data_IF_307529050991
#
_entry.id   IF_307529050991
#
_cell.length_a   1.000
_cell.length_b   1.000
_cell.length_c   1.000
_cell.angle_alpha   90.00
_cell.angle_beta   90.00
_cell.angle_gamma   90.00
#
_symmetry.space_group_name_H-M   'P 1'
#
loop_
_entity.id
_entity.type
_entity.pdbx_description
1 polymer ?
#
# COMPACT_ATOMS: atom_id res chain seq x y z
N UNK A 1 14.79 2.87 9.24
CA UNK A 1 15.85 1.42 8.76
C UNK A 1 14.85 0.47 7.62
N UNK A 2 16.11 0.43 6.74
CA UNK A 2 15.43 -0.70 5.76
C UNK A 2 15.29 -1.97 5.80
N UNK A 3 14.67 -2.50 5.91
CA UNK A 3 13.46 -3.61 5.82
C UNK A 3 14.90 -4.69 4.92
N UNK A 4 15.44 -5.61 5.03
CA UNK A 4 16.12 -6.78 4.07
C UNK A 4 15.65 -7.67 4.63
N UNK A 5 15.29 -8.69 5.48
CA UNK A 5 14.57 -9.37 5.50
C UNK A 5 12.98 -9.59 5.86
N UNK A 6 12.32 -10.84 5.74
CA UNK A 6 11.00 -10.58 6.76
C UNK A 6 10.83 -10.28 8.10
N UNK A 7 11.95 -10.43 9.07
CA UNK A 7 12.40 -10.16 10.50
C UNK A 7 11.92 -8.47 10.14
N UNK A 8 13.36 -7.81 9.60
CA UNK A 8 13.48 -6.90 9.56
C UNK A 8 12.13 -5.81 9.18
N UNK A 9 11.35 -6.43 8.01
CA UNK A 9 10.04 -5.73 7.75
C UNK A 9 9.04 -5.62 8.62
N UNK A 10 8.81 -6.77 9.53
CA UNK A 10 7.80 -7.16 10.18
C UNK A 10 7.96 -5.73 11.39
N UNK A 11 9.36 -5.77 11.82
CA UNK A 11 9.68 -4.82 12.58
C UNK A 11 9.43 -3.09 12.36
N UNK A 12 9.71 -2.82 11.11
CA UNK A 12 9.21 -1.83 10.59
C UNK A 12 8.25 -1.63 10.26
N UNK A 13 7.49 -2.54 9.72
CA UNK A 13 5.79 -2.61 9.84
C UNK A 13 5.26 -1.53 11.32
N UNK A 14 5.60 -2.61 12.31
CA UNK A 14 5.00 -2.52 13.63
C UNK A 14 5.58 -1.47 14.05
N UNK A 15 6.93 -0.38 14.19
CA UNK A 15 7.43 0.44 14.17
C UNK A 15 6.87 2.21 13.66
N UNK A 16 5.75 1.83 13.03
CA UNK A 16 5.51 3.03 12.00
C UNK A 16 5.04 2.97 10.47
N UNK A 17 5.49 1.61 9.89
CA UNK A 17 5.81 1.62 8.43
C UNK A 17 3.70 1.54 8.17
N UNK A 18 2.80 0.88 8.88
CA UNK A 18 1.42 0.97 8.80
C UNK A 18 0.68 1.90 8.89
N UNK A 19 1.36 2.69 9.64
CA UNK A 19 0.34 4.11 9.41
C UNK A 19 1.29 5.27 8.62
N UNK A 20 2.41 4.99 8.41
CA UNK A 20 2.74 5.71 6.97
C UNK A 20 1.85 5.18 5.99
N UNK A 21 1.73 3.93 5.50
CA UNK A 21 1.21 3.15 4.55
C UNK A 21 -0.38 3.84 4.47
N UNK A 22 -1.21 3.96 5.65
CA UNK A 22 -2.50 4.45 6.02
C UNK A 22 -2.25 5.88 5.15
N UNK A 23 -1.63 6.70 5.98
CA UNK A 23 -1.48 8.07 5.53
C UNK A 23 -1.54 8.54 4.28
N UNK A 24 -0.54 7.50 3.66
CA UNK A 24 -0.02 7.67 1.74
C UNK A 24 -1.24 7.02 1.58
N UNK A 25 -1.97 6.44 1.60
CA UNK A 25 -3.21 5.73 0.76
C UNK A 25 -4.33 6.63 0.99
N UNK A 26 -4.28 6.79 2.19
CA UNK A 26 -5.84 8.31 2.23
C UNK A 26 -5.57 9.62 1.41
N UNK A 27 -3.82 9.75 1.13
CA UNK A 27 -3.90 10.80 0.56
C UNK A 27 -3.83 10.71 -0.73
N UNK A 28 -3.36 9.66 -1.11
CA UNK A 28 -3.15 9.40 -2.62
C UNK A 28 -4.15 8.70 -3.64
N UNK A 29 -5.23 7.71 -2.54
CA UNK A 29 -6.03 6.44 -2.93
C UNK A 29 -7.14 7.48 -2.62
N UNK A 30 -8.50 8.06 -3.39
CA UNK A 30 -9.54 7.92 -2.88
C UNK A 30 -10.45 7.98 -2.51
N UNK A 31 -10.85 6.18 -2.53
CA UNK A 31 -11.57 5.82 -2.04
C UNK A 31 -11.07 5.60 -0.50
N UNK A 32 -10.27 5.45 0.33
CA UNK A 32 -9.46 5.09 1.96
C UNK A 32 -10.07 7.13 2.23
N UNK A 33 -10.05 8.01 1.53
CA UNK A 33 -10.02 9.11 1.78
C UNK A 33 -11.48 9.57 3.25
N UNK A 34 -12.65 8.86 2.72
CA UNK A 34 -13.33 8.56 4.13
C UNK A 34 -13.99 7.97 4.82
N UNK A 35 -12.76 6.65 4.39
CA UNK A 35 -13.16 5.31 5.52
C UNK A 35 -12.75 5.30 6.89
N UNK A 36 -13.32 4.43 6.84
CA UNK A 36 -13.23 4.68 8.77
C UNK A 36 -11.58 3.86 8.94
N UNK A 37 -11.04 3.71 10.47
CA UNK A 37 -9.84 2.93 10.28
C UNK A 37 -9.44 2.48 10.14
N UNK A 38 -10.95 1.14 10.68
CA UNK A 38 -10.55 -0.20 10.25
C UNK A 38 -10.64 -0.78 9.13
N UNK A 39 -10.99 0.24 8.34
CA UNK A 39 -11.25 -0.23 6.84
C UNK A 39 -9.50 0.13 6.37
N UNK A 40 -9.37 1.53 6.96
CA UNK A 40 -7.94 1.60 5.81
C UNK A 40 -6.74 0.54 6.61
N UNK A 41 -7.00 0.13 7.95
CA UNK A 41 -5.82 -0.49 8.43
C UNK A 41 -5.90 -2.00 7.76
N UNK A 42 -7.12 -2.56 7.50
CA UNK A 42 -7.21 -3.82 6.72
C UNK A 42 -6.57 -3.56 5.18
N UNK A 43 -6.92 -2.67 4.88
CA UNK A 43 -6.95 -2.33 3.60
C UNK A 43 -4.93 -2.12 3.37
N UNK A 44 -4.69 -1.22 4.19
CA UNK A 44 -3.03 -1.09 4.13
C UNK A 44 -2.58 -2.47 4.64
N UNK A 45 -2.90 -3.56 5.41
CA UNK A 45 -2.33 -4.62 5.69
C UNK A 45 -2.38 -6.01 4.40
N UNK A 46 -3.14 -5.60 3.92
CA UNK A 46 -3.18 -6.10 2.52
C UNK A 46 -2.34 -5.74 1.15
N UNK A 47 -2.23 -4.29 1.27
CA UNK A 47 -1.24 -4.26 0.14
C UNK A 47 0.32 -4.57 0.70
N UNK A 48 0.39 -4.43 2.08
CA UNK A 48 1.70 -4.55 2.76
C UNK A 48 2.15 -5.85 2.58
N UNK A 49 0.78 -7.08 2.26
CA UNK A 49 1.70 -8.72 2.17
C UNK A 49 2.06 -8.76 0.90
N UNK A 50 1.53 -7.57 -0.34
CA UNK A 50 2.35 -7.60 -1.81
C UNK A 50 3.82 -6.99 -1.75
N UNK A 51 3.86 -5.96 -0.75
CA UNK A 51 5.02 -4.97 -0.86
C UNK A 51 5.93 -6.03 -0.19
N UNK A 52 5.51 -6.56 0.51
CA UNK A 52 6.92 -7.47 1.03
C UNK A 52 7.37 -8.71 0.63
N UNK A 53 6.74 -9.41 -0.32
CA UNK A 53 6.66 -9.99 -1.64
C UNK A 53 7.22 -9.91 -2.56
N UNK A 54 7.45 -8.58 -2.59
CA UNK A 54 7.87 -7.69 -3.85
C UNK A 54 7.35 -8.08 -4.93
N UNK A 55 5.55 -7.78 -4.98
CA UNK A 55 4.88 -8.47 -5.99
C UNK A 55 5.11 -7.05 -6.45
N UNK A 56 4.48 -7.24 -8.35
CA UNK A 56 5.26 -6.35 -9.27
C UNK A 56 3.92 -5.40 -9.02
N UNK A 57 4.29 -4.36 -9.40
CA UNK A 57 3.38 -2.66 -9.79
C UNK A 57 1.85 -3.31 -10.55
N UNK A 58 1.54 -4.00 -11.32
CA UNK A 58 0.21 -4.43 -11.61
C UNK A 58 -0.35 -5.10 -10.89
N UNK A 59 0.16 -5.77 -10.15
CA UNK A 59 -0.33 -6.63 -8.65
C UNK A 59 -1.07 -5.75 -7.35
N UNK A 60 -0.15 -5.00 -7.39
CA UNK A 60 -0.89 -3.56 -6.89
C UNK A 60 -1.84 -3.13 -6.81
N UNK A 61 -1.70 -2.64 -8.41
CA UNK A 61 -2.80 -2.14 -9.09
C UNK A 61 -4.16 -2.94 -8.87
N UNK A 62 -4.16 -4.02 -9.31
CA UNK A 62 -5.25 -5.34 -9.39
C UNK A 62 -5.46 -5.38 -7.87
N UNK A 63 -4.82 -5.22 -7.04
CA UNK A 63 -5.54 -5.19 -5.64
C UNK A 63 -6.08 -4.07 -5.55
N UNK A 64 -5.65 -2.86 -5.09
CA UNK A 64 -6.57 -1.33 -5.35
C UNK A 64 -8.12 -1.95 -6.20
N UNK A 65 -8.08 -2.53 -7.39
CA UNK A 65 -8.92 -2.29 -7.84
C UNK A 65 -10.23 -3.35 -7.39
N UNK A 66 -9.71 -4.65 -6.65
CA UNK A 66 -10.55 -5.39 -5.73
C UNK A 66 -10.57 -4.97 -4.68
N UNK A 67 -10.36 -3.42 -3.92
CA UNK A 67 -10.72 -3.18 -2.99
C UNK A 67 -11.55 -2.00 -3.48
N UNK A 68 -11.61 -1.59 -4.38
CA UNK A 68 -12.18 -0.73 -4.83
C UNK A 68 -13.81 -0.83 -4.51
N UNK A 69 -14.26 -2.38 -5.44
CA UNK A 69 -14.66 -2.99 -5.80
C UNK A 69 -16.05 -3.73 -4.73
N UNK A 70 -14.50 -3.71 -3.78
CA UNK A 70 -15.39 -4.05 -2.60
C UNK A 70 -16.24 -3.09 -1.26
N UNK A 71 -15.52 -1.71 -1.83
CA UNK A 71 -16.42 -0.89 -1.25
C UNK A 71 -16.57 -0.30 -1.72
N UNK A 72 -17.88 -0.65 -3.19
CA UNK A 72 -18.76 -0.14 -3.71
C UNK A 72 -18.59 0.86 -4.32
N UNK A 73 -17.44 1.43 -4.43
CA UNK A 73 -16.79 2.99 -5.37
C UNK A 73 -16.46 2.65 -7.06
N UNK A 74 -16.78 3.25 -7.69
CA UNK A 74 -16.71 3.46 -9.03
C UNK A 74 -15.88 3.08 -9.74
N UNK A 75 -15.02 2.45 -10.68
CA UNK A 75 -13.59 1.59 -11.18
C UNK A 75 -13.34 2.96 -11.40
N UNK A 76 -11.20 3.16 -11.31
CA UNK A 76 -10.76 4.07 -11.88
C UNK A 76 -9.06 3.54 -11.99
N UNK A 77 -9.23 2.86 -13.15
CA UNK A 77 -7.92 2.34 -13.06
C UNK A 77 -6.82 3.17 -13.00
N UNK A 78 -6.56 4.81 -13.80
CA UNK A 78 -5.76 5.39 -13.59
C UNK A 78 -5.25 5.91 -12.03
N UNK A 79 -6.68 5.80 -11.78
CA UNK A 79 -6.31 6.16 -9.91
C UNK A 79 -5.64 5.20 -9.71
N UNK A 80 -5.95 3.96 -9.61
CA UNK A 80 -5.56 2.51 -8.92
C UNK A 80 -4.10 2.25 -9.55
N UNK A 81 -3.67 2.81 -10.69
CA UNK A 81 -1.72 2.52 -11.24
C UNK A 81 -1.02 3.80 -10.71
N UNK A 82 -1.42 5.17 -10.42
CA UNK A 82 -1.38 5.82 -9.75
C UNK A 82 -0.90 5.27 -8.66
N UNK A 83 -1.83 5.45 -7.65
CA UNK A 83 -1.53 4.82 -5.86
C UNK A 83 -0.34 3.97 -6.34
N UNK A 84 -0.88 2.77 -6.87
CA UNK A 84 0.11 1.59 -6.82
C UNK A 84 1.43 1.74 -7.01
N UNK A 85 1.90 3.36 -8.16
CA UNK A 85 3.19 3.72 -8.23
C UNK A 85 3.51 4.34 -7.05
N UNK A 86 3.14 5.18 -6.26
CA UNK A 86 3.22 6.09 -5.13
C UNK A 86 3.67 5.24 -3.88
N UNK A 87 2.64 4.10 -3.59
CA UNK A 87 2.92 3.36 -2.77
C UNK A 87 4.34 2.35 -2.67
N UNK A 88 4.46 1.89 -4.26
CA UNK A 88 5.63 1.14 -4.15
C UNK A 88 7.28 1.99 -4.24
N UNK A 89 6.69 2.73 -4.54
CA UNK A 89 8.19 3.85 -4.44
C UNK A 89 8.25 4.63 -3.19
N UNK A 90 7.14 4.38 -2.58
CA UNK A 90 7.70 5.06 -0.80
C UNK A 90 8.02 3.54 -0.31
N UNK A 91 7.52 2.11 -0.39
CA UNK A 91 7.95 1.23 -0.08
C UNK A 91 9.38 1.17 0.19
N UNK A 92 10.14 1.14 1.68
CA UNK A 92 11.38 1.55 1.49
C UNK A 92 12.43 0.07 1.28
N UNK A 93 12.39 -1.31 1.00
CA UNK A 93 12.78 -2.21 0.06
C UNK A 93 12.48 -1.54 -1.16
N UNK A 94 11.94 -0.94 -1.97
CA UNK A 94 11.94 -0.32 -3.05
C UNK A 94 12.82 0.94 -2.96
N UNK A 95 12.89 1.69 -2.26
CA UNK A 95 13.69 2.81 -2.23
C UNK A 95 15.13 2.35 -1.74
N UNK A 96 15.77 1.00 -1.48
CA UNK A 96 16.89 0.87 -1.22
C UNK A 96 17.52 0.54 -2.45
N UNK A 97 16.53 0.40 -3.76
CA UNK A 97 17.27 -0.13 -5.25
C UNK A 97 17.67 1.40 -5.37
N UNK A 98 17.62 2.67 -4.54
CA UNK A 98 17.98 3.81 -5.32
C UNK A 98 19.52 4.38 -4.65
N UNK A 99 19.80 3.53 -3.92
CA UNK A 99 20.93 3.19 -3.31
C UNK A 99 22.33 3.39 -4.11
#
# INVERSE_FOLDING_TARGET
>A
MRPRSSTDWRRWWAEGGEQELRALLRKTWRPLASADEGTCAHMATRLSTLLGSRAPLRALAAELRRMRAELGVPADDTEDERAATVVRDWFPAGSVGAR
#
